data_IF_243255831920
#
_entry.id   IF_243255831920
#
_cell.length_a   1.000
_cell.length_b   1.000
_cell.length_c   1.000
_cell.angle_alpha   90.00
_cell.angle_beta   90.00
_cell.angle_gamma   90.00
#
_symmetry.space_group_name_H-M   'P 1'
#
loop_
_entity.id
_entity.type
_entity.pdbx_description
1 polymer ?
#
# COMPACT_ATOMS: atom_id res chain seq x y z
N UNK A 1 -3.03 2.40 28.46
CA UNK A 1 -2.09 2.64 26.83
C UNK A 1 -3.15 3.11 26.27
N UNK A 2 -3.63 4.45 26.30
CA UNK A 2 -4.46 5.90 25.81
C UNK A 2 -4.24 6.70 24.82
N UNK A 3 -4.79 7.01 23.98
CA UNK A 3 -4.51 8.22 22.95
C UNK A 3 -2.78 7.51 21.79
N UNK A 4 -1.92 7.72 22.79
CA UNK A 4 -0.54 7.80 21.84
C UNK A 4 -0.94 6.68 20.17
N UNK A 5 -0.82 5.63 21.53
CA UNK A 5 -0.98 4.45 19.91
C UNK A 5 -2.14 4.09 19.02
N UNK A 6 -3.36 4.36 19.86
CA UNK A 6 -4.92 5.13 18.52
C UNK A 6 -4.21 6.30 17.78
N UNK A 7 -2.79 7.10 17.67
CA UNK A 7 -2.98 8.04 16.81
C UNK A 7 -2.00 7.82 16.19
N UNK A 8 -0.77 6.83 16.55
CA UNK A 8 -0.56 6.31 15.46
C UNK A 8 -1.04 5.09 14.70
N UNK A 9 -1.68 4.30 15.18
CA UNK A 9 -2.59 3.31 14.36
C UNK A 9 -3.25 4.23 13.11
N UNK A 10 -4.01 5.39 13.47
CA UNK A 10 -4.62 6.60 12.48
C UNK A 10 -3.64 6.91 11.59
N UNK A 11 -2.63 7.46 12.23
CA UNK A 11 -1.50 7.81 10.82
C UNK A 11 -0.91 6.75 10.26
N UNK A 12 -0.48 5.72 10.98
CA UNK A 12 0.02 4.65 9.94
C UNK A 12 -1.13 4.14 9.03
N UNK A 13 -2.33 3.95 9.32
CA UNK A 13 -3.34 3.54 8.60
C UNK A 13 -3.83 4.44 7.06
N UNK A 14 -3.42 6.55 7.33
CA UNK A 14 -3.43 7.23 6.60
C UNK A 14 -2.41 7.29 5.51
N UNK A 15 -1.23 6.71 6.00
CA UNK A 15 0.23 6.23 5.57
C UNK A 15 0.17 5.58 4.31
N UNK A 16 -0.74 4.43 4.77
CA UNK A 16 -0.72 3.29 3.50
C UNK A 16 -2.03 3.73 2.82
N UNK A 17 -3.10 4.19 3.17
CA UNK A 17 -4.02 4.80 1.85
C UNK A 17 -3.80 5.80 1.06
N UNK A 18 -2.97 6.82 1.32
CA UNK A 18 -1.98 7.70 0.57
C UNK A 18 -1.17 7.24 -0.30
N UNK A 19 0.02 6.33 0.23
CA UNK A 19 0.41 4.78 -0.78
C UNK A 19 -0.39 4.45 -1.81
N UNK A 20 -1.29 3.70 -1.51
CA UNK A 20 -2.22 3.10 -2.49
C UNK A 20 -3.11 3.82 -3.49
N UNK A 21 -3.42 4.99 -3.20
CA UNK A 21 -4.05 6.10 -3.90
C UNK A 21 -3.01 6.40 -4.55
N UNK A 22 -1.50 6.80 -4.57
CA UNK A 22 -0.58 7.06 -5.75
C UNK A 22 -0.48 6.16 -6.46
N UNK A 23 -0.94 4.92 -5.85
CA UNK A 23 -0.52 3.79 -7.16
C UNK A 23 -1.12 3.96 -8.14
N UNK A 24 -2.58 4.73 -8.07
CA UNK A 24 -3.63 4.69 -9.17
C UNK A 24 -4.18 3.61 -9.26
N UNK A 25 -4.32 2.30 -8.31
CA UNK A 25 -5.14 1.57 -8.24
C UNK A 25 -6.78 1.52 -7.81
N UNK A 26 -6.30 2.55 -6.64
CA UNK A 26 -7.18 3.03 -5.71
C UNK A 26 -8.02 4.40 -6.18
N UNK A 27 -8.78 4.30 -6.57
CA UNK A 27 -9.37 5.93 -6.20
C UNK A 27 -10.57 6.21 -5.57
N UNK A 28 -10.76 5.12 -4.55
CA UNK A 28 -12.17 5.60 -3.42
C UNK A 28 -11.15 5.48 -2.47
N UNK A 29 -11.10 6.50 -1.44
CA UNK A 29 -10.57 6.77 -0.23
C UNK A 29 -11.59 6.44 0.99
N UNK A 30 -12.46 6.22 0.86
CA UNK A 30 -13.75 5.99 1.35
C UNK A 30 -13.64 4.22 1.61
N UNK A 31 -13.33 3.67 0.41
CA UNK A 31 -13.39 2.17 0.26
C UNK A 31 -12.47 1.76 1.31
N UNK A 32 -11.30 2.54 1.18
CA UNK A 32 -9.56 2.11 1.49
C UNK A 32 -9.63 2.52 3.30
N UNK A 33 -10.51 3.92 3.35
CA UNK A 33 -10.97 3.55 5.10
C UNK A 33 -11.80 2.81 6.01
N UNK A 34 -12.24 1.60 5.13
CA UNK A 34 -13.17 0.53 5.64
C UNK A 34 -11.74 -0.88 5.97
N UNK A 35 -11.17 -0.85 5.50
CA UNK A 35 -9.92 -1.55 5.29
C UNK A 35 -9.02 -1.08 6.73
N UNK A 36 -8.97 -2.61 7.31
CA UNK A 36 -7.75 -2.41 8.10
C UNK A 36 -6.33 -1.99 7.62
N UNK A 37 -5.69 -2.26 9.10
CA UNK A 37 -4.12 -1.45 9.03
C UNK A 37 -3.44 -2.79 7.94
N UNK A 38 -3.77 -3.89 8.60
CA UNK A 38 -3.16 -4.90 7.90
C UNK A 38 -3.62 -5.36 6.58
N UNK A 39 -4.54 -5.20 6.21
CA UNK A 39 -4.76 -5.43 4.95
C UNK A 39 -4.46 -4.46 3.96
N UNK A 40 -4.62 -3.35 4.34
CA UNK A 40 -3.67 -2.38 3.05
C UNK A 40 -1.80 -2.57 3.37
N UNK A 41 -1.71 -2.75 4.52
CA UNK A 41 -0.18 -3.28 4.55
C UNK A 41 0.15 -4.55 3.51
N UNK A 42 -0.65 -5.34 3.75
CA UNK A 42 -0.67 -7.03 2.61
C UNK A 42 -0.87 -6.34 1.17
N UNK A 43 -1.84 -5.18 0.80
CA UNK A 43 -1.78 -4.56 -0.71
C UNK A 43 -0.54 -4.18 -1.06
N UNK A 44 -0.42 -3.62 -0.46
CA UNK A 44 0.98 -2.60 -0.34
C UNK A 44 2.18 -3.38 -0.01
N UNK A 45 2.62 -4.82 0.38
CA UNK A 45 3.36 -5.93 0.14
C UNK A 45 3.24 -6.35 -1.23
N UNK A 46 2.17 -6.84 -1.83
CA UNK A 46 1.78 -7.59 -3.05
C UNK A 46 2.18 -6.42 -3.89
N UNK A 47 1.82 -5.57 -3.63
CA UNK A 47 2.10 -4.04 -5.48
C UNK A 47 3.35 -4.13 -5.42
N UNK A 48 4.20 -4.06 -4.20
CA UNK A 48 5.71 -3.30 -4.29
C UNK A 48 6.38 -4.99 -4.57
N UNK A 49 6.01 -6.17 -4.55
CA UNK A 49 6.44 -7.96 -4.78
C UNK A 49 6.41 -7.31 -6.45
N UNK A 50 5.20 -7.22 -7.04
CA UNK A 50 4.30 -7.00 -8.14
C UNK A 50 5.02 -6.29 -8.96
N UNK A 51 5.08 -4.91 -8.80
CA UNK A 51 6.31 -3.77 -9.39
C UNK A 51 8.16 -4.35 -8.88
N UNK A 52 8.35 -4.99 -8.43
CA UNK A 52 9.74 -5.91 -7.93
C UNK A 52 9.98 -6.87 -9.23
N UNK A 53 8.62 -7.63 -9.25
CA UNK A 53 8.42 -9.01 -10.70
C UNK A 53 8.51 -8.21 -12.00
N UNK A 54 8.01 -7.33 -12.08
CA UNK A 54 7.71 -6.74 -13.52
C UNK A 54 8.72 -5.86 -14.20
N UNK A 55 10.14 -5.42 -12.66
CA UNK A 55 10.96 -4.70 -13.01
C UNK A 55 12.17 -5.84 -13.60
N UNK A 56 12.18 -6.81 -12.99
CA UNK A 56 13.37 -8.30 -13.31
C UNK A 56 12.56 -8.51 -14.54
N UNK A 57 11.55 -8.43 -15.13
CA UNK A 57 10.97 -9.19 -16.45
C UNK A 57 11.13 -8.47 -17.61
N UNK A 58 11.78 -6.62 -17.40
CA UNK A 58 12.81 -5.99 -18.65
C UNK A 58 13.73 -6.17 -18.39
N UNK A 59 14.81 -7.01 -18.17
CA UNK A 59 16.31 -7.19 -18.63
C UNK A 59 15.69 -7.37 -19.77
N UNK A 60 17.10 -6.71 -21.07
CA UNK A 60 16.44 -6.61 -22.48
C UNK A 60 16.81 -8.10 -22.85
N UNK A 61 16.27 -8.07 -23.97
CA UNK A 61 16.22 -9.22 -25.02
C UNK A 61 17.41 -8.76 -25.71
N UNK A 62 18.02 -9.50 -25.10
CA UNK A 62 19.96 -9.24 -26.27
C UNK A 62 20.46 -10.41 -26.05
N UNK A 63 20.93 -11.31 -26.69
CA UNK A 63 21.01 -11.63 -28.26
C UNK A 63 21.64 -13.08 -28.66
#
# INVERSE_FOLDING_TARGET
MGKLMRTAITRQKRFYIDRLLQTGLFHDSAALQQWTVSELQNEYERHRIRKKKRGDEHGPKSS
#
